data_IF_536498698683
#
_entry.id   IF_536498698683
#
_cell.length_a   1.000
_cell.length_b   1.000
_cell.length_c   1.000
_cell.angle_alpha   90.00
_cell.angle_beta   90.00
_cell.angle_gamma   90.00
#
_symmetry.space_group_name_H-M   'P 1'
#
loop_
_entity.id
_entity.type
_entity.pdbx_description
1 polymer ?
#
# COMPACT_ATOMS: atom_id res chain seq x y z
N UNK A 1 3.09 11.54 -14.62
CA UNK A 1 2.86 10.05 -14.52
C UNK A 1 1.34 10.34 -14.03
N UNK A 2 0.34 10.10 -14.41
CA UNK A 2 -1.08 10.47 -14.12
C UNK A 2 -1.37 9.20 -13.00
N UNK A 3 -2.05 9.88 -11.87
CA UNK A 3 -1.69 8.56 -11.02
C UNK A 3 -3.54 8.16 -11.01
N UNK A 4 -3.13 6.61 -10.83
CA UNK A 4 -4.40 5.95 -11.34
C UNK A 4 -5.05 5.20 -10.39
N UNK A 5 -4.64 5.61 -9.22
CA UNK A 5 -4.92 5.20 -7.81
C UNK A 5 -6.32 6.34 -6.77
N UNK A 6 -7.03 5.73 -6.65
CA UNK A 6 -7.68 6.26 -5.72
C UNK A 6 -6.91 6.52 -4.06
N UNK A 7 -6.44 7.59 -3.41
CA UNK A 7 -6.02 7.27 -1.92
C UNK A 7 -4.33 6.84 -2.02
N UNK A 8 -3.58 6.92 -3.07
CA UNK A 8 -3.02 6.01 -2.49
C UNK A 8 -1.51 6.08 -1.95
N UNK A 9 -1.62 7.69 -1.30
CA UNK A 9 -0.84 8.17 -0.50
C UNK A 9 -1.42 8.06 0.70
N UNK A 10 -2.87 7.78 1.12
CA UNK A 10 -3.41 7.15 2.38
C UNK A 10 -3.63 7.95 3.04
N UNK A 11 -3.98 9.61 2.49
CA UNK A 11 -4.23 10.77 3.17
C UNK A 11 -5.54 10.85 3.51
N UNK A 12 -6.16 10.32 2.76
CA UNK A 12 -7.90 10.72 3.50
C UNK A 12 -8.45 9.57 4.85
N UNK A 13 -8.41 10.76 5.33
CA UNK A 13 -9.19 10.20 6.75
C UNK A 13 -10.39 10.04 7.31
N UNK A 14 -10.78 9.16 7.68
CA UNK A 14 -10.38 8.16 8.74
C UNK A 14 -10.39 6.84 7.64
N UNK A 15 -10.37 7.26 6.22
CA UNK A 15 -10.81 6.22 5.44
C UNK A 15 -9.69 5.39 4.53
N UNK A 16 -9.54 3.41 4.07
CA UNK A 16 -9.04 3.22 2.89
C UNK A 16 -9.78 3.56 1.90
N UNK A 17 -10.13 4.44 1.61
CA UNK A 17 -10.94 4.78 0.33
C UNK A 17 -10.58 4.08 -0.91
N UNK A 18 -10.97 3.23 -1.67
CA UNK A 18 -11.08 2.80 -2.99
C UNK A 18 -9.96 1.33 -2.56
N UNK A 19 -9.15 0.81 -0.87
CA UNK A 19 -8.99 -0.37 -1.05
C UNK A 19 -9.40 -1.38 0.02
N UNK A 20 -9.10 -2.67 -0.79
CA UNK A 20 -9.87 -3.80 0.37
C UNK A 20 -8.72 -4.35 0.67
N UNK A 21 -8.78 -4.91 2.17
CA UNK A 21 -7.57 -5.79 2.88
C UNK A 21 -7.93 -7.00 3.00
N UNK A 22 -7.40 -7.88 2.95
CA UNK A 22 -7.26 -9.51 3.80
C UNK A 22 -6.32 -9.93 4.04
N UNK A 23 -6.54 -11.49 4.53
CA UNK A 23 -7.59 -11.94 5.28
C UNK A 23 -7.61 -11.24 6.35
N UNK A 24 -9.39 -10.77 6.24
CA UNK A 24 -10.05 -10.15 7.54
C UNK A 24 -9.96 -10.71 9.01
N UNK A 25 -9.63 -11.90 8.97
CA UNK A 25 -9.61 -12.62 10.09
C UNK A 25 -8.44 -12.91 11.15
N UNK A 26 -7.40 -12.16 10.74
CA UNK A 26 -5.82 -12.35 11.41
C UNK A 26 -5.54 -11.27 12.08
N UNK A 27 -5.34 -9.93 11.22
CA UNK A 27 -4.86 -8.69 11.52
C UNK A 27 -5.55 -7.63 11.93
N UNK A 28 -7.11 -7.77 12.50
CA UNK A 28 -8.11 -6.58 12.75
C UNK A 28 -7.99 -5.33 13.37
N UNK A 29 -6.93 -5.54 14.72
CA UNK A 29 -6.11 -4.85 15.68
C UNK A 29 -4.69 -3.60 15.39
N UNK A 30 -4.06 -4.65 14.34
CA UNK A 30 -2.83 -4.23 13.48
C UNK A 30 -2.42 -3.75 12.42
N UNK A 31 -3.55 -3.71 12.25
CA UNK A 31 -2.92 -3.03 10.20
C UNK A 31 -4.37 -1.51 10.17
N UNK A 32 -3.66 -0.60 9.65
CA UNK A 32 -4.84 0.69 9.19
C UNK A 32 -3.73 1.96 8.93
N UNK A 33 -4.26 2.97 8.95
CA UNK A 33 -3.51 4.13 8.75
C UNK A 33 -2.63 4.32 9.96
N UNK A 34 -1.55 5.02 9.36
CA UNK A 34 -0.59 5.50 11.02
C UNK A 34 0.18 6.94 10.64
N UNK A 35 0.59 7.87 11.57
CA UNK A 35 1.20 9.22 11.06
C UNK A 35 2.90 9.11 11.76
N UNK A 36 3.17 7.98 12.47
CA UNK A 36 4.32 7.46 12.83
C UNK A 36 5.64 6.88 11.80
N UNK A 37 5.30 5.94 10.47
CA UNK A 37 6.50 5.66 9.92
C UNK A 37 5.80 5.91 8.15
N UNK A 38 6.01 7.53 7.99
CA UNK A 38 5.21 7.99 7.07
C UNK A 38 6.25 8.31 5.54
N UNK A 39 6.44 7.61 4.73
CA UNK A 39 7.16 8.15 3.49
C UNK A 39 6.50 9.70 2.84
N UNK A 40 5.70 10.05 3.11
CA UNK A 40 5.38 11.71 2.15
C UNK A 40 4.08 11.60 2.17
N UNK A 41 2.79 12.34 2.59
CA UNK A 41 3.08 13.69 3.66
C UNK A 41 2.86 13.44 5.24
N UNK A 42 1.33 13.02 5.81
CA UNK A 42 1.18 12.60 7.63
C UNK A 42 1.39 11.43 7.35
N UNK A 43 1.15 10.38 6.02
CA UNK A 43 0.25 9.45 6.99
C UNK A 43 0.51 8.26 6.03
N UNK A 44 0.94 6.79 6.28
CA UNK A 44 0.97 5.55 5.26
C UNK A 44 -0.18 4.23 5.83
N UNK A 45 -0.41 3.24 5.18
CA UNK A 45 -0.51 2.17 5.45
C UNK A 45 0.12 1.50 6.14
N UNK A 46 -0.37 0.63 7.40
CA UNK A 46 0.99 0.03 8.02
C UNK A 46 0.16 -1.36 8.40
N UNK A 47 0.87 -2.58 8.36
CA UNK A 47 0.64 -4.00 8.66
C UNK A 47 1.19 -4.17 9.79
N UNK A 48 0.75 -4.93 11.11
CA UNK A 48 1.61 -5.57 12.34
C UNK A 48 1.23 -6.96 12.20
N UNK A 49 1.29 -8.18 11.16
CA UNK A 49 0.58 -9.41 11.75
C UNK A 49 1.86 -10.30 11.77
N UNK A 50 1.32 -11.19 12.26
CA UNK A 50 1.91 -12.46 11.91
C UNK A 50 2.03 -13.78 10.99
N UNK A 51 0.61 -13.30 10.30
CA UNK A 51 0.52 -13.84 9.37
C UNK A 51 0.30 -12.69 8.01
N UNK A 52 0.20 -13.91 6.35
CA UNK A 52 0.19 -12.79 5.33
C UNK A 52 -1.43 -12.11 4.94
N UNK A 53 -0.79 -10.92 4.71
CA UNK A 53 -2.45 -10.12 4.39
C UNK A 53 -1.68 -9.55 3.00
N UNK A 54 -2.87 -9.05 2.36
CA UNK A 54 -3.03 -8.08 1.25
C UNK A 54 -3.49 -6.72 1.05
N UNK A 55 -3.11 -6.11 0.63
CA UNK A 55 -4.13 -5.04 0.29
C UNK A 55 -4.27 -4.70 -1.42
N UNK A 56 -5.69 -4.47 -1.86
CA UNK A 56 -6.16 -4.94 -3.04
C UNK A 56 -6.57 -3.32 -3.08
N UNK A 57 -6.44 -2.59 -4.83
CA UNK A 57 -7.35 -1.69 -5.38
C UNK A 57 -7.19 -1.91 -6.88
N UNK A 58 -8.81 -2.36 -7.34
CA UNK A 58 -9.14 -1.86 -8.77
C UNK A 58 -9.22 -0.35 -9.39
N UNK A 59 -8.50 -1.00 -10.55
CA UNK A 59 -8.13 0.44 -11.55
C UNK A 59 -8.90 0.34 -12.92
N UNK A 60 -9.13 1.15 -13.58
CA UNK A 60 -9.64 1.05 -15.26
C UNK A 60 -8.50 1.86 -15.85
N UNK A 61 -8.24 0.14 -16.31
CA UNK A 61 -7.17 -0.13 -17.83
C UNK A 61 -7.48 -0.36 -18.96
N UNK A 62 -6.69 0.26 -19.66
CA UNK A 62 -6.52 0.13 -21.08
C UNK A 62 -6.07 -0.78 -22.03
N UNK A 63 -6.24 -1.80 -22.53
CA UNK A 63 -5.28 -2.70 -23.29
C UNK A 63 -4.36 -2.42 -24.49
N UNK A 64 -3.39 -2.90 -24.57
CA UNK A 64 -2.01 -2.19 -24.97
C UNK A 64 -1.59 -1.11 -24.45
N UNK A 65 -1.82 -0.75 -23.48
CA UNK A 65 -1.14 0.22 -22.42
C UNK A 65 -0.19 -0.25 -21.58
N UNK A 66 0.86 0.21 -21.11
CA UNK A 66 1.71 0.08 -20.15
C UNK A 66 1.81 1.08 -18.94
N UNK A 67 1.87 0.42 -18.03
CA UNK A 67 1.51 0.48 -16.18
C UNK A 67 3.08 0.66 -15.65
N UNK A 68 2.98 1.53 -15.16
CA UNK A 68 4.35 1.53 -13.88
C UNK A 68 3.79 1.68 -12.73
N UNK A 69 4.16 0.69 -11.94
CA UNK A 69 3.01 0.28 -10.34
C UNK A 69 4.44 0.80 -9.67
N UNK A 70 4.17 1.95 -9.25
CA UNK A 70 5.49 2.31 -7.55
C UNK A 70 4.58 2.35 -6.18
N UNK A 71 5.87 1.69 -5.51
CA UNK A 71 4.98 1.96 -4.17
C UNK A 71 6.08 2.30 -3.09
N UNK A 72 6.12 3.07 -2.25
CA UNK A 72 6.88 3.03 -0.74
C UNK A 72 6.98 1.91 0.63
N UNK A 73 7.53 1.06 0.44
CA UNK A 73 7.34 -0.16 1.73
C UNK A 73 8.61 0.30 2.56
N UNK A 74 8.40 0.33 4.00
CA UNK A 74 9.07 0.45 5.11
C UNK A 74 9.04 -0.70 6.12
N UNK A 75 10.02 -1.61 6.08
CA UNK A 75 9.67 -2.77 6.82
C UNK A 75 10.32 -2.33 8.38
N UNK A 76 9.37 -2.70 9.37
CA UNK A 76 10.26 -2.39 10.85
C UNK A 76 10.34 -4.07 11.37
N UNK A 77 11.35 -4.53 11.58
CA UNK A 77 11.90 -5.23 12.71
C UNK A 77 12.76 -4.76 13.73
N UNK A 78 12.08 -5.34 14.66
CA UNK A 78 12.13 -5.14 16.03
C UNK A 78 13.96 -5.89 16.48
N UNK A 79 14.32 -6.63 15.55
CA UNK A 79 15.55 -7.25 15.87
C UNK A 79 16.72 -6.67 14.77
N UNK A 80 16.83 -5.14 14.77
CA UNK A 80 17.79 -4.32 14.20
C UNK A 80 18.04 -3.85 13.04
N UNK A 81 16.92 -4.74 12.10
CA UNK A 81 17.79 -4.33 10.64
C UNK A 81 15.91 -3.97 9.57
N UNK A 82 15.40 -2.63 10.27
CA UNK A 82 14.07 -2.36 9.34
C UNK A 82 14.92 -1.77 8.09
N UNK A 83 13.56 -1.73 7.25
CA UNK A 83 14.59 -0.94 5.70
C UNK A 83 13.79 -0.20 4.86
N UNK A 84 13.93 0.34 4.08
CA UNK A 84 13.01 0.75 2.98
C UNK A 84 13.44 1.07 1.88
N UNK A 85 12.39 0.33 0.90
CA UNK A 85 12.24 0.22 -0.37
C UNK A 85 11.24 1.31 -1.14
N UNK A 86 11.38 1.31 -2.25
CA UNK A 86 10.70 1.72 -3.16
C UNK A 86 10.88 0.74 -4.77
N UNK A 87 10.12 -0.04 -4.90
CA UNK A 87 10.25 -0.98 -6.18
C UNK A 87 9.20 -0.51 -7.43
N UNK A 88 9.87 -0.33 -8.32
CA UNK A 88 8.47 -0.23 -9.37
C UNK A 88 8.47 -1.09 -10.54
N UNK A 89 7.78 -1.75 -10.60
CA UNK A 89 7.40 -2.97 -11.57
C UNK A 89 6.48 -2.16 -12.88
N UNK A 90 7.02 -3.12 -13.68
CA UNK A 90 5.94 -2.20 -15.16
C UNK A 90 5.27 -3.91 -15.69
N UNK A 91 4.17 -3.14 -16.17
CA UNK A 91 2.99 -4.31 -16.34
C UNK A 91 2.31 -3.74 -17.97
N UNK A 92 2.55 -4.43 -18.73
CA UNK A 92 1.51 -4.15 -19.56
C UNK A 92 0.22 -5.25 -19.88
N UNK A 93 -1.08 -4.62 -20.31
CA UNK A 93 -1.85 -5.03 -19.66
C UNK A 93 -2.80 -5.49 -21.12
N UNK A 94 -2.97 -6.99 -21.48
CA UNK A 94 -3.42 -7.72 -22.39
C UNK A 94 -4.90 -7.09 -22.94
#
# INVERSE_FOLDING_TARGET
LVEMLTNGDFETMPSLTGWSIGPSGACTSASGLTTSVVHSPSQSFFVKCSSSIWIAQSFAAIGGETYNITFWLYMDHSSGNGGSLNPTVVVTMN
#
